data_IF_664264706117
#
_entry.id   IF_664264706117
#
_cell.length_a   1.000
_cell.length_b   1.000
_cell.length_c   1.000
_cell.angle_alpha   90.00
_cell.angle_beta   90.00
_cell.angle_gamma   90.00
#
_symmetry.space_group_name_H-M   'P 1'
#
loop_
_entity.id
_entity.type
_entity.pdbx_description
1 polymer ?
#
# COMPACT_ATOMS: atom_id res chain seq x y z
N UNK A 1 -34.78 19.04 50.44
CA UNK A 1 -33.05 19.37 49.38
C UNK A 1 -32.14 18.42 49.29
N UNK A 2 -32.23 18.19 47.58
CA UNK A 2 -31.99 17.25 46.99
C UNK A 2 -30.00 16.93 46.82
N UNK A 3 -29.36 15.80 47.53
CA UNK A 3 -28.14 14.93 46.48
C UNK A 3 -27.27 16.39 46.53
N UNK A 4 -26.12 16.40 46.96
CA UNK A 4 -25.05 16.70 46.30
C UNK A 4 -24.87 15.54 45.51
N UNK A 5 -24.58 15.19 44.35
CA UNK A 5 -23.82 14.14 43.33
C UNK A 5 -23.17 14.91 42.54
N UNK A 6 -21.78 15.15 43.38
CA UNK A 6 -20.04 14.89 42.51
C UNK A 6 -19.46 14.16 42.24
N UNK A 7 -19.74 13.48 40.69
CA UNK A 7 -19.44 12.00 40.96
C UNK A 7 -18.08 12.61 39.97
N UNK A 8 -17.23 12.18 40.67
CA UNK A 8 -15.47 12.32 40.09
C UNK A 8 -15.26 11.48 38.76
N UNK A 9 -15.01 12.58 37.70
CA UNK A 9 -14.99 12.11 36.49
C UNK A 9 -13.18 11.86 36.30
N UNK A 10 -13.77 10.61 36.97
CA UNK A 10 -12.32 9.29 37.03
C UNK A 10 -12.08 9.33 35.16
N UNK A 11 -10.89 10.12 34.71
CA UNK A 11 -10.67 9.57 33.72
C UNK A 11 -10.13 7.72 33.33
N UNK A 12 -10.57 7.80 32.44
CA UNK A 12 -10.46 6.14 31.79
C UNK A 12 -9.00 5.95 31.83
N UNK A 13 -8.54 5.00 32.34
CA UNK A 13 -6.77 4.51 31.60
C UNK A 13 -6.23 4.41 30.21
N UNK A 14 -5.41 5.22 29.85
CA UNK A 14 -5.49 5.14 28.44
C UNK A 14 -4.94 3.47 28.01
N UNK A 15 -5.68 2.88 27.48
CA UNK A 15 -5.33 1.31 27.18
C UNK A 15 -3.99 1.56 26.39
N UNK A 16 -3.08 0.85 27.53
CA UNK A 16 -2.11 0.50 26.95
C UNK A 16 -1.94 -0.37 25.24
N UNK A 17 -1.89 0.43 24.16
CA UNK A 17 -1.36 -0.42 22.92
C UNK A 17 -0.66 -1.58 22.86
N UNK A 18 -1.25 -2.71 22.83
CA UNK A 18 -0.75 -4.01 23.19
C UNK A 18 -0.22 -4.16 22.30
N UNK A 19 0.90 -4.57 22.61
CA UNK A 19 2.44 -4.76 21.91
C UNK A 19 2.15 -5.75 20.99
N UNK A 20 1.98 -6.06 19.80
CA UNK A 20 2.08 -7.56 19.42
C UNK A 20 3.09 -8.25 19.69
N UNK A 21 2.94 -9.34 20.34
CA UNK A 21 3.95 -10.03 21.02
C UNK A 21 4.41 -10.77 19.32
N UNK A 22 5.50 -10.37 19.07
CA UNK A 22 6.07 -10.68 17.59
C UNK A 22 7.33 -10.09 16.53
N UNK A 23 6.64 -8.69 16.90
CA UNK A 23 8.09 -7.99 15.77
C UNK A 23 8.87 -7.43 16.50
N UNK A 24 10.37 -8.13 16.43
CA UNK A 24 11.32 -7.85 16.61
C UNK A 24 12.48 -7.82 15.68
N UNK A 25 13.55 -7.04 15.93
CA UNK A 25 14.40 -6.96 14.80
C UNK A 25 15.30 -8.13 14.30
N UNK A 26 15.33 -9.06 14.75
CA UNK A 26 16.17 -10.38 13.85
C UNK A 26 14.98 -10.65 12.88
N UNK A 27 13.59 -11.10 13.37
CA UNK A 27 12.42 -11.34 12.43
C UNK A 27 12.28 -10.73 11.28
N UNK A 28 12.39 -9.35 11.65
CA UNK A 28 12.14 -8.10 9.97
C UNK A 28 13.63 -8.21 9.20
N UNK A 29 14.81 -8.08 9.68
CA UNK A 29 15.81 -8.13 8.70
C UNK A 29 15.33 -9.43 8.33
N UNK A 30 15.17 -10.77 8.71
CA UNK A 30 15.53 -11.67 8.26
C UNK A 30 14.25 -11.89 6.84
N UNK A 31 12.83 -11.13 7.01
CA UNK A 31 11.76 -10.96 5.98
C UNK A 31 12.21 -10.25 5.02
N UNK A 32 13.01 -9.08 5.37
CA UNK A 32 13.16 -8.01 4.56
C UNK A 32 14.25 -7.90 3.77
N UNK A 33 15.29 -8.39 4.22
CA UNK A 33 17.01 -8.47 4.03
C UNK A 33 18.00 -7.12 4.29
N UNK A 34 18.58 -7.57 3.04
CA UNK A 34 19.39 -6.19 2.97
C UNK A 34 18.37 -4.91 2.29
N UNK A 35 18.52 -3.68 2.98
CA UNK A 35 18.27 -2.66 2.70
C UNK A 35 18.89 -1.78 1.02
N UNK A 36 18.09 -1.74 -0.10
CA UNK A 36 19.03 -1.39 -0.93
C UNK A 36 20.25 0.21 -0.70
N UNK A 37 21.47 0.45 -1.45
CA UNK A 37 22.10 1.12 -0.83
C UNK A 37 21.68 2.53 -0.99
N UNK A 38 20.60 2.51 -2.33
CA UNK A 38 19.83 3.73 -3.13
C UNK A 38 19.00 4.17 -2.56
N UNK A 39 18.58 5.38 -2.51
CA UNK A 39 17.00 5.37 -1.99
C UNK A 39 15.81 5.17 -2.67
N UNK A 40 16.42 5.56 -4.29
CA UNK A 40 15.07 5.32 -5.12
C UNK A 40 14.85 3.86 -5.40
N UNK A 41 15.40 2.83 -5.02
CA UNK A 41 15.47 1.78 -5.04
C UNK A 41 14.27 1.21 -3.79
N UNK A 42 14.35 1.86 -2.54
CA UNK A 42 13.79 1.27 -1.21
C UNK A 42 12.14 0.94 -1.52
N UNK A 43 11.43 1.94 -2.71
CA UNK A 43 10.20 2.01 -2.44
C UNK A 43 9.90 0.57 -3.10
N UNK A 44 10.45 0.07 -4.11
CA UNK A 44 10.16 -0.78 -4.76
C UNK A 44 10.46 -2.25 -4.20
N UNK A 45 11.66 -2.18 -3.75
CA UNK A 45 12.61 -3.07 -2.49
C UNK A 45 11.21 -3.86 -1.62
N UNK A 46 10.68 -2.96 -1.34
CA UNK A 46 9.57 -2.63 -0.32
C UNK A 46 8.52 -3.34 -0.88
N UNK A 47 7.98 -2.88 -2.15
CA UNK A 47 6.89 -3.02 -2.59
C UNK A 47 6.77 -5.06 -2.94
N UNK A 48 8.08 -5.73 -3.08
CA UNK A 48 8.08 -7.14 -3.45
C UNK A 48 7.94 -8.01 -2.10
N UNK A 49 7.90 -7.10 -0.90
CA UNK A 49 8.21 -8.15 0.65
C UNK A 49 6.96 -7.87 0.79
N UNK A 50 5.98 -6.72 0.16
CA UNK A 50 4.96 -6.62 1.39
C UNK A 50 4.26 -7.95 1.06
N UNK A 51 4.04 -8.73 0.86
CA UNK A 51 2.92 -10.32 0.65
C UNK A 51 3.35 -11.09 1.54
N UNK A 52 4.81 -11.05 1.50
CA UNK A 52 5.85 -11.76 2.39
C UNK A 52 5.90 -11.09 4.35
N UNK A 53 5.56 -10.03 4.36
CA UNK A 53 5.31 -9.03 5.19
C UNK A 53 4.47 -9.49 6.01
N UNK A 54 3.08 -9.50 5.11
CA UNK A 54 1.19 -9.69 5.53
C UNK A 54 1.37 -11.21 5.97
N UNK A 55 2.15 -11.78 5.19
CA UNK A 55 2.29 -13.54 6.24
C UNK A 55 2.67 -13.70 6.90
N UNK A 56 3.86 -12.91 7.40
CA UNK A 56 4.51 -13.05 8.37
C UNK A 56 4.11 -12.18 9.76
N UNK A 57 3.93 -11.33 9.20
CA UNK A 57 3.22 -10.26 10.82
C UNK A 57 1.62 -10.00 10.04
N UNK A 58 0.65 -10.88 10.45
CA UNK A 58 -0.90 -10.47 9.98
C UNK A 58 -1.21 -9.80 11.02
N UNK A 59 -2.22 -8.83 10.52
CA UNK A 59 -3.10 -7.53 11.40
C UNK A 59 -2.07 -6.51 11.58
N UNK A 60 -1.25 -6.60 11.13
CA UNK A 60 -0.29 -4.99 11.44
C UNK A 60 -0.67 -3.85 11.05
N UNK A 61 -1.47 -3.16 12.40
CA UNK A 61 -2.19 -1.68 12.15
C UNK A 61 -0.82 -0.33 11.73
N UNK A 62 -1.53 0.55 11.72
CA UNK A 62 -0.06 1.61 11.32
C UNK A 62 1.02 1.63 12.15
N UNK A 63 1.28 1.98 13.54
CA UNK A 63 1.75 1.95 14.09
C UNK A 63 2.80 0.22 14.26
N UNK A 64 2.36 -0.45 14.01
CA UNK A 64 2.84 -1.87 13.80
C UNK A 64 3.75 -1.71 12.61
N UNK A 65 3.24 -1.50 11.32
CA UNK A 65 4.08 -0.82 10.21
C UNK A 65 5.37 0.15 10.01
N UNK A 66 4.66 1.01 10.86
CA UNK A 66 6.03 2.06 11.22
C UNK A 66 7.17 1.65 11.91
N UNK A 67 6.74 0.68 13.00
CA UNK A 67 7.50 0.15 14.14
C UNK A 67 8.74 -0.89 13.08
N UNK A 68 7.52 -1.71 12.02
CA UNK A 68 8.82 -2.45 11.07
C UNK A 68 9.75 -1.45 10.47
N UNK A 69 8.85 -0.69 9.75
CA UNK A 69 9.88 0.05 8.90
C UNK A 69 11.03 1.07 9.71
N UNK A 70 10.72 1.12 10.86
CA UNK A 70 11.76 2.08 11.58
C UNK A 70 12.83 1.22 12.19
N UNK A 71 12.84 -0.51 11.96
CA UNK A 71 13.56 -1.22 12.06
C UNK A 71 14.77 -2.01 11.30
N UNK A 72 14.00 -1.47 9.75
CA UNK A 72 14.89 -1.45 8.57
C UNK A 72 15.60 -0.23 7.93
N UNK A 73 15.04 0.99 7.75
CA UNK A 73 14.72 2.16 7.22
C UNK A 73 15.77 2.93 7.80
N UNK A 74 16.76 3.77 6.87
CA UNK A 74 17.73 5.05 8.00
C UNK A 74 16.53 5.81 8.08
N UNK A 75 17.00 6.94 9.46
CA UNK A 75 16.02 7.60 10.34
C UNK A 75 15.59 8.93 8.88
N UNK A 76 16.10 9.28 7.86
CA UNK A 76 15.36 9.96 7.11
C UNK A 76 14.36 9.80 6.02
N UNK A 77 14.31 8.10 5.93
CA UNK A 77 13.07 7.57 4.87
C UNK A 77 11.82 6.94 5.82
N UNK A 78 11.91 6.91 7.25
CA UNK A 78 10.88 6.62 7.69
C UNK A 78 9.56 7.06 7.86
N UNK A 79 8.81 6.77 6.92
CA UNK A 79 6.97 7.45 6.57
C UNK A 79 6.43 7.65 8.39
N UNK A 80 5.72 8.54 8.70
CA UNK A 80 4.86 8.77 9.73
C UNK A 80 4.10 8.07 9.90
N UNK A 81 3.56 7.93 10.98
CA UNK A 81 2.83 7.13 11.73
C UNK A 81 1.78 6.83 10.57
N UNK A 82 0.64 7.88 10.35
CA UNK A 82 -0.43 8.21 9.39
C UNK A 82 -0.13 8.26 8.20
N UNK A 83 0.79 7.76 7.16
CA UNK A 83 1.29 7.43 6.49
C UNK A 83 1.47 6.05 6.20
N UNK A 84 1.11 5.28 7.50
CA UNK A 84 1.70 3.57 7.75
C UNK A 84 -0.01 2.90 7.57
N UNK A 85 -0.97 3.96 7.31
CA UNK A 85 -2.44 3.41 6.98
C UNK A 85 -2.06 1.65 6.00
N UNK A 86 -1.95 1.46 5.26
CA UNK A 86 -1.68 0.48 4.08
C UNK A 86 -0.55 0.48 3.81
N UNK A 87 0.08 -0.49 3.02
CA UNK A 87 1.53 -0.73 2.64
C UNK A 87 1.44 -0.01 0.86
N UNK A 88 0.38 0.74 0.20
CA UNK A 88 0.15 1.74 -0.67
C UNK A 88 0.85 2.53 -0.16
N UNK A 89 0.18 3.22 1.29
CA UNK A 89 0.30 4.44 1.16
C UNK A 89 1.72 5.08 1.60
N UNK A 90 2.56 3.43 2.52
CA UNK A 90 4.17 3.25 2.76
C UNK A 90 4.49 3.42 1.49
N UNK A 91 4.54 3.11 -0.01
CA UNK A 91 4.88 2.81 -0.84
C UNK A 91 4.94 4.07 -1.56
N UNK A 92 4.28 4.84 -1.63
CA UNK A 92 3.57 6.17 -2.21
C UNK A 92 4.46 7.05 -0.98
N UNK A 93 4.41 7.18 -0.01
CA UNK A 93 5.28 8.24 0.96
C UNK A 93 6.92 7.77 0.76
N UNK A 94 7.00 6.66 0.59
CA UNK A 94 8.88 6.37 0.53
C UNK A 94 9.34 6.63 -1.18
N UNK A 95 8.35 6.52 -1.88
CA UNK A 95 8.59 7.01 -3.46
C UNK A 95 8.49 8.57 -3.80
N UNK A 96 7.70 9.33 -3.09
CA UNK A 96 7.58 10.80 -3.23
C UNK A 96 8.88 11.14 -2.46
N UNK A 97 9.15 10.70 -1.45
CA UNK A 97 10.27 10.72 -0.69
C UNK A 97 12.01 10.54 -1.44
N UNK A 98 11.68 9.61 -2.04
CA UNK A 98 12.80 9.01 -2.99
C UNK A 98 13.59 9.83 -4.44
N UNK A 99 11.72 10.34 -4.68
CA UNK A 99 12.10 10.27 -6.19
C UNK A 99 11.07 12.05 -6.62
N UNK A 100 10.82 12.65 -5.46
CA UNK A 100 10.04 13.48 -5.33
C UNK A 100 8.58 12.97 -6.22
N UNK A 101 7.47 14.28 -5.76
CA UNK A 101 6.01 14.01 -6.31
C UNK A 101 5.77 14.14 -7.41
N UNK A 102 5.49 12.99 -8.16
CA UNK A 102 5.13 13.37 -9.90
C UNK A 102 3.84 14.70 -10.35
N UNK A 103 4.19 15.09 -11.11
CA UNK A 103 3.30 16.25 -11.53
C UNK A 103 2.30 15.56 -12.19
N UNK A 104 0.97 16.00 -12.62
CA UNK A 104 -0.26 15.70 -12.98
C UNK A 104 0.41 15.13 -15.15
N UNK A 105 1.24 15.96 -15.00
CA UNK A 105 1.90 15.46 -16.34
C UNK A 105 1.97 14.76 -16.79
N UNK A 106 3.55 13.60 -16.00
CA UNK A 106 4.43 12.94 -15.75
C UNK A 106 3.93 11.51 -15.06
N UNK A 107 2.26 12.25 -14.93
CA UNK A 107 2.04 10.81 -13.83
C UNK A 107 1.93 9.59 -14.69
N UNK A 108 0.99 9.60 -15.70
CA UNK A 108 0.83 8.44 -16.71
C UNK A 108 1.89 7.28 -16.63
N UNK A 109 3.03 8.40 -17.33
CA UNK A 109 4.28 7.49 -17.46
C UNK A 109 4.81 6.91 -16.19
N UNK A 110 4.78 7.43 -15.34
CA UNK A 110 5.14 6.93 -13.54
C UNK A 110 4.63 5.88 -13.83
N UNK A 111 3.28 6.00 -13.61
CA UNK A 111 2.54 4.62 -13.23
C UNK A 111 2.56 3.54 -14.51
N UNK A 112 2.72 3.90 -15.82
CA UNK A 112 3.10 2.54 -16.56
C UNK A 112 4.23 2.34 -16.16
N UNK A 113 5.29 3.06 -15.57
CA UNK A 113 6.45 2.55 -15.33
C UNK A 113 6.40 1.53 -14.13
N UNK A 114 5.60 1.86 -12.86
CA UNK A 114 5.62 1.19 -11.31
C UNK A 114 4.16 -0.01 -12.04
N UNK A 115 3.50 0.22 -12.73
CA UNK A 115 2.96 -1.10 -13.36
C UNK A 115 3.67 -2.07 -14.04
N UNK A 116 4.00 -2.30 -14.76
CA UNK A 116 5.28 -3.14 -15.67
C UNK A 116 6.23 -3.78 -14.96
N UNK A 117 6.87 -2.70 -13.78
CA UNK A 117 7.82 -3.47 -12.67
C UNK A 117 7.20 -4.35 -11.48
N UNK A 118 6.17 -3.50 -10.92
CA UNK A 118 5.65 -3.64 -9.66
C UNK A 118 4.20 -4.33 -9.65
N UNK A 119 3.74 -4.14 -11.05
CA UNK A 119 2.27 -4.53 -11.07
C UNK A 119 1.03 -3.17 -10.68
N UNK A 120 -0.50 -3.96 -11.14
CA UNK A 120 -0.84 -2.74 -10.88
C UNK A 120 -1.42 -2.24 -9.83
N UNK A 121 -1.64 -2.88 -8.55
CA UNK A 121 -1.76 -2.31 -6.73
C UNK A 121 -0.28 -1.55 -6.47
N UNK A 122 0.69 -1.41 -6.60
CA UNK A 122 1.71 -0.09 -6.47
C UNK A 122 1.12 0.78 -7.18
N UNK A 123 0.75 1.07 -8.39
CA UNK A 123 0.74 1.62 -9.53
C UNK A 123 -1.08 2.78 -8.88
N UNK A 124 -1.96 1.87 -8.97
CA UNK A 124 -3.17 2.16 -8.14
C UNK A 124 -2.71 3.05 -6.92
N UNK A 125 -1.96 2.66 -6.09
CA UNK A 125 -1.92 3.45 -4.72
C UNK A 125 -1.42 4.84 -4.60
N UNK A 126 0.03 4.79 -5.30
CA UNK A 126 0.55 5.57 -5.77
C UNK A 126 -0.46 6.89 -6.53
N UNK A 127 -0.97 6.67 -8.01
CA UNK A 127 -2.16 7.21 -8.06
C UNK A 127 -3.19 7.92 -7.21
N UNK A 128 -3.91 7.10 -6.94
CA UNK A 128 -4.75 7.53 -5.76
C UNK A 128 -4.41 8.76 -4.73
N UNK A 129 -2.96 8.44 -4.35
CA UNK A 129 -2.23 9.34 -3.02
C UNK A 129 -2.32 10.44 -3.93
N UNK A 130 -2.22 10.69 -5.21
CA UNK A 130 -1.42 11.92 -5.56
C UNK A 130 -2.71 12.36 -6.44
N UNK A 131 -4.06 11.85 -7.16
CA UNK A 131 -4.73 12.48 -7.73
C UNK A 131 -6.40 12.41 -6.99
N UNK A 132 -6.52 11.28 -5.51
CA UNK A 132 -7.62 11.95 -5.40
C UNK A 132 -8.87 10.54 -6.09
N UNK A 133 -8.48 11.11 -7.13
CA UNK A 133 -9.42 10.76 -8.27
C UNK A 133 -9.53 9.02 -8.93
N UNK A 134 -10.33 7.86 -8.44
CA UNK A 134 -10.49 6.66 -8.62
C UNK A 134 -10.53 6.21 -10.53
N UNK A 135 -11.38 6.53 -10.94
CA UNK A 135 -11.96 7.21 -12.26
C UNK A 135 -10.41 7.15 -13.12
N UNK A 136 -9.98 8.58 -12.88
CA UNK A 136 -8.75 8.63 -13.65
C UNK A 136 -7.55 8.11 -13.42
N UNK A 137 -7.54 7.33 -12.66
CA UNK A 137 -6.31 6.00 -11.94
C UNK A 137 -6.20 5.23 -12.38
N UNK A 138 -7.29 4.96 -12.56
CA UNK A 138 -8.43 2.99 -13.31
C UNK A 138 -8.14 3.25 -14.72
N UNK A 139 -8.23 4.74 -15.06
CA UNK A 139 -8.69 4.61 -16.65
C UNK A 139 -7.11 4.15 -17.21
N UNK A 140 -6.16 4.75 -16.11
CA UNK A 140 -4.67 4.76 -16.59
C UNK A 140 -3.78 3.43 -16.92
N UNK A 141 -4.68 2.83 -15.14
CA UNK A 141 -3.53 1.71 -15.19
C UNK A 141 -4.16 0.72 -16.56
N UNK A 142 -6.12 0.70 -16.48
CA UNK A 142 -6.28 -0.05 -17.23
C UNK A 142 -5.62 0.05 -18.95
N UNK A 143 -5.21 1.09 -19.41
CA UNK A 143 -5.04 1.25 -20.57
C UNK A 143 -3.53 0.90 -20.38
N UNK A 144 -3.03 0.49 -19.27
CA UNK A 144 -1.25 0.01 -19.46
C UNK A 144 -1.62 -1.69 -19.86
N UNK A 145 -2.59 -1.89 -18.98
CA UNK A 145 -2.87 -3.72 -19.05
C UNK A 145 -2.30 -4.52 -20.69
N UNK A 146 -1.54 -4.81 -20.84
CA UNK A 146 -1.12 -6.10 -22.07
C UNK A 146 -2.01 -6.86 -22.06
N UNK A 147 -2.82 -6.19 -23.12
CA UNK A 147 -3.98 -7.08 -23.88
C UNK A 147 -5.14 -6.41 -23.61
N UNK A 148 -5.92 -6.08 -24.92
CA UNK A 148 -7.41 -5.40 -24.98
C UNK A 148 -8.20 -6.53 -24.40
N UNK A 149 -8.27 -7.69 -24.71
CA UNK A 149 -8.85 -8.85 -24.49
C UNK A 149 -8.99 -8.94 -22.73
N UNK A 150 -7.99 -8.49 -22.11
CA UNK A 150 -7.80 -8.53 -20.61
C UNK A 150 -8.31 -7.13 -19.42
N UNK A 151 -8.19 -6.01 -20.33
CA UNK A 151 -8.16 -4.85 -19.98
C UNK A 151 -9.72 -4.42 -20.51
N UNK A 152 -10.09 -5.27 -21.23
CA UNK A 152 -12.33 -5.74 -21.41
C UNK A 152 -12.52 -6.23 -20.19
N UNK A 153 -11.85 -7.69 -20.07
CA UNK A 153 -12.11 -8.62 -19.13
C UNK A 153 -12.74 -8.09 -17.45
N UNK A 154 -11.40 -7.24 -17.42
CA UNK A 154 -11.01 -6.87 -16.31
C UNK A 154 -12.43 -5.91 -16.13
N UNK A 155 -12.46 -4.74 -17.08
CA UNK A 155 -13.31 -3.46 -16.87
C UNK A 155 -14.76 -4.37 -17.23
N UNK A 156 -15.20 -5.36 -17.23
CA UNK A 156 -16.60 -6.07 -17.20
C UNK A 156 -16.73 -6.64 -15.97
N UNK A 157 -15.86 -7.10 -15.21
CA UNK A 157 -15.79 -7.60 -13.88
C UNK A 157 -15.54 -6.46 -13.17
N UNK A 158 -15.04 -5.58 -13.18
CA UNK A 158 -15.02 -4.34 -12.08
C UNK A 158 -16.49 -3.68 -11.98
N UNK A 159 -17.28 -3.56 -12.88
CA UNK A 159 -19.12 -3.32 -12.61
C UNK A 159 -19.87 -4.28 -12.02
N UNK A 160 -19.50 -5.06 -11.79
CA UNK A 160 -19.84 -6.16 -10.88
C UNK A 160 -19.86 -5.57 -9.33
N UNK A 161 -18.71 -4.58 -9.25
CA UNK A 161 -18.32 -4.52 -7.91
C UNK A 161 -19.18 -2.52 -7.59
N UNK A 162 -19.54 -2.75 -6.61
CA UNK A 162 -20.22 -1.25 -6.10
C UNK A 162 -19.22 -0.69 -6.02
N UNK A 163 -18.84 1.01 -6.59
CA UNK A 163 -17.77 2.22 -6.52
C UNK A 163 -17.28 2.41 -5.38
N UNK A 164 -17.72 2.15 -4.02
CA UNK A 164 -17.10 2.01 -2.91
C UNK A 164 -15.77 1.20 -2.91
N UNK A 165 -16.35 -0.23 -3.57
CA UNK A 165 -15.26 -1.10 -2.90
C UNK A 165 -14.47 -1.81 -4.26
N UNK A 166 -14.65 -0.49 -5.63
CA UNK A 166 -13.81 -0.74 -7.11
C UNK A 166 -12.41 -0.84 -6.89
N UNK A 167 -11.90 0.05 -5.68
CA UNK A 167 -10.61 0.61 -5.98
C UNK A 167 -9.81 -0.67 -5.27
N UNK A 168 -10.58 -1.16 -4.18
CA UNK A 168 -10.01 -2.44 -3.52
C UNK A 168 -9.59 -3.79 -4.70
N UNK A 169 -11.29 -3.52 -5.13
CA UNK A 169 -11.03 -4.53 -5.63
C UNK A 169 -10.19 -5.40 -7.26
N UNK A 170 -9.78 -3.56 -7.53
CA UNK A 170 -9.18 -3.83 -8.81
C UNK A 170 -7.95 -4.54 -9.20
N UNK A 171 -7.03 -4.30 -8.03
CA UNK A 171 -5.85 -4.74 -8.37
C UNK A 171 -6.19 -6.82 -8.37
N UNK A 172 -6.58 -7.04 -7.32
CA UNK A 172 -7.07 -8.32 -7.67
C UNK A 172 -7.71 -8.98 -8.33
N UNK A 173 -8.92 -8.10 -9.50
CA UNK A 173 -9.54 -8.64 -10.92
C UNK A 173 -8.08 -8.74 -11.40
N UNK A 174 -7.17 -7.65 -11.78
CA UNK A 174 -6.38 -7.68 -12.62
C UNK A 174 -5.23 -9.15 -12.48
N UNK A 175 -4.90 -9.26 -11.33
CA UNK A 175 -4.51 -10.28 -11.04
C UNK A 175 -4.97 -12.14 -11.45
N UNK A 176 -6.43 -12.36 -10.59
CA UNK A 176 -7.36 -13.18 -11.25
C UNK A 176 -7.29 -13.50 -12.76
N UNK A 177 -7.45 -12.30 -13.83
CA UNK A 177 -7.51 -11.87 -15.02
C UNK A 177 -6.64 -12.75 -15.70
N UNK A 178 -5.33 -12.44 -15.13
CA UNK A 178 -3.97 -12.88 -15.52
C UNK A 178 -3.66 -14.06 -15.73
N UNK A 179 -4.15 -14.70 -14.45
CA UNK A 179 -4.04 -15.75 -14.08
C UNK A 179 -5.13 -16.81 -14.53
N UNK A 180 -6.13 -16.36 -15.25
CA UNK A 180 -7.46 -17.36 -16.25
C UNK A 180 -6.51 -17.59 -17.49
N UNK A 181 -5.51 -16.77 -18.04
CA UNK A 181 -4.93 -17.07 -19.28
C UNK A 181 -3.72 -17.37 -19.17
N UNK A 182 -3.75 -18.15 -18.35
CA UNK A 182 -2.13 -18.35 -17.80
C UNK A 182 -0.60 -17.74 -17.48
N UNK A 183 -1.10 -16.20 -17.45
CA UNK A 183 0.16 -15.75 -17.17
C UNK A 183 0.34 -14.76 -15.74
N UNK A 184 1.81 -14.19 -15.71
CA UNK A 184 1.62 -13.94 -14.13
C UNK A 184 1.12 -12.71 -13.57
N UNK A 185 1.41 -11.86 -12.68
CA UNK A 185 0.25 -10.71 -12.36
C UNK A 185 1.10 -9.61 -13.19
N UNK A 186 1.94 -9.61 -14.21
CA UNK A 186 2.57 -8.65 -14.73
C UNK A 186 2.41 -8.66 -16.43
N UNK A 187 1.26 -9.86 -16.57
CA UNK A 187 1.22 -10.35 -17.82
C UNK A 187 2.24 -10.85 -18.82
N UNK A 188 3.22 -11.32 -18.34
CA UNK A 188 4.54 -12.47 -19.06
C UNK A 188 3.99 -13.56 -18.92
#
# INVERSE_FOLDING_TARGET
MQTLNTNAARAAPAHPHAVVPGINPATVHSVMGKVPAKREETPFWLAQRINTLEAVFPHTGPQDKHRILTMCLPYGMVPTVDLCNTWGTVFAALYTTAHGTPTLANLPEVLKQIQDEYGAAPALDLGMQLMGNFDAVSSIILSNLKGEAVALAVRMRLRDFPQINQERELPRIIAETYSSIGRDSLGA
#
